data_IF_445052474871
#
_entry.id   IF_445052474871
#
_cell.length_a   1.000
_cell.length_b   1.000
_cell.length_c   1.000
_cell.angle_alpha   90.00
_cell.angle_beta   90.00
_cell.angle_gamma   90.00
#
_symmetry.space_group_name_H-M   'P 1'
#
loop_
_entity.id
_entity.type
_entity.pdbx_description
1 polymer ?
#
# COMPACT_ATOMS: atom_id res chain seq x y z
N UNK A 1 61.83 17.39 15.43
CA UNK A 1 61.25 17.59 13.85
C UNK A 1 59.88 17.72 14.49
N UNK A 2 59.54 19.12 12.80
CA UNK A 2 57.96 19.34 12.19
C UNK A 2 57.15 18.29 12.11
N UNK A 3 55.94 18.14 12.85
CA UNK A 3 54.60 16.98 12.09
C UNK A 3 54.58 17.55 11.01
N UNK A 4 54.66 16.72 10.32
CA UNK A 4 53.82 17.03 8.81
C UNK A 4 52.37 17.08 9.01
N UNK A 5 52.02 17.90 7.77
CA UNK A 5 50.23 18.17 8.18
C UNK A 5 49.57 16.79 7.59
N UNK A 6 48.56 16.53 7.91
CA UNK A 6 47.60 15.61 7.68
C UNK A 6 46.80 15.51 5.82
N UNK A 7 47.27 15.15 5.06
CA UNK A 7 46.88 15.06 3.87
C UNK A 7 45.70 13.80 3.59
N UNK A 8 44.43 14.37 3.36
CA UNK A 8 43.72 13.45 3.76
C UNK A 8 43.21 12.66 1.99
N UNK A 9 43.36 11.47 1.54
CA UNK A 9 43.08 11.48 0.08
C UNK A 9 42.26 10.58 0.21
N UNK A 10 41.43 9.91 1.20
CA UNK A 10 40.83 9.19 1.51
C UNK A 10 38.90 9.70 1.14
N UNK A 11 38.89 11.14 1.31
CA UNK A 11 37.68 11.28 1.10
C UNK A 11 37.09 11.68 -0.05
N UNK A 12 35.84 11.05 -0.87
CA UNK A 12 35.52 11.18 -1.90
C UNK A 12 34.63 11.92 -2.29
N UNK A 13 33.79 13.06 -1.40
CA UNK A 13 33.12 14.34 -2.43
C UNK A 13 33.71 15.35 -2.60
N UNK A 14 33.47 16.50 -3.30
CA UNK A 14 34.20 17.79 -4.13
C UNK A 14 35.08 18.46 -3.15
N UNK A 15 35.79 18.97 -3.75
CA UNK A 15 36.30 20.47 -2.70
C UNK A 15 35.13 21.54 -2.35
N UNK A 16 35.30 22.18 -1.53
CA UNK A 16 34.62 23.12 -0.86
C UNK A 16 34.85 24.67 -1.71
N UNK A 17 35.87 24.57 -2.40
CA UNK A 17 36.22 25.42 -3.30
C UNK A 17 35.94 25.29 -4.80
N UNK A 18 34.96 24.23 -4.90
CA UNK A 18 34.57 24.21 -6.70
C UNK A 18 32.77 23.75 -6.21
N UNK A 19 32.05 24.35 -5.30
CA UNK A 19 30.85 24.37 -5.01
C UNK A 19 30.06 25.60 -5.67
N UNK A 20 29.22 25.27 -6.55
CA UNK A 20 28.91 26.93 -6.69
C UNK A 20 28.02 27.48 -6.04
N UNK A 21 28.67 27.79 -4.93
CA UNK A 21 27.68 28.66 -3.64
C UNK A 21 26.98 30.15 -4.47
N UNK A 22 27.31 30.61 -5.27
CA UNK A 22 26.88 31.77 -6.05
C UNK A 22 25.87 31.91 -6.62
N UNK A 23 26.40 30.42 -7.43
CA UNK A 23 25.20 30.18 -8.47
C UNK A 23 23.85 30.05 -7.66
N UNK A 24 24.01 29.14 -6.79
CA UNK A 24 22.54 28.10 -6.34
C UNK A 24 22.33 29.74 -5.60
N UNK A 25 22.89 30.10 -4.50
CA UNK A 25 21.99 31.82 -4.02
C UNK A 25 21.34 32.18 -5.09
N UNK A 26 21.90 32.60 -6.59
CA UNK A 26 21.25 33.21 -6.89
C UNK A 26 19.89 32.87 -7.90
N UNK A 27 20.07 31.80 -7.47
CA UNK A 27 19.02 30.93 -8.61
C UNK A 27 17.80 31.19 -6.89
N UNK A 28 18.15 30.79 -6.42
CA UNK A 28 17.24 30.56 -5.05
C UNK A 28 16.38 32.14 -4.74
N UNK A 29 17.66 33.24 -4.48
CA UNK A 29 16.87 34.57 -4.79
C UNK A 29 15.47 34.68 -5.79
N UNK A 30 16.35 34.39 -7.11
CA UNK A 30 15.26 34.58 -8.47
C UNK A 30 14.19 33.67 -8.20
N UNK A 31 13.88 32.38 -7.13
CA UNK A 31 12.94 32.01 -7.40
C UNK A 31 11.91 32.03 -6.48
N UNK A 32 12.38 32.56 -5.26
CA UNK A 32 11.74 33.11 -3.78
C UNK A 32 11.33 34.22 -4.30
N UNK A 33 12.12 35.49 -4.89
CA UNK A 33 11.03 36.52 -5.48
C UNK A 33 10.26 36.48 -6.11
N UNK A 34 9.65 35.02 -6.98
CA UNK A 34 8.39 35.47 -7.55
C UNK A 34 7.25 34.28 -6.93
N UNK A 35 6.35 34.91 -6.58
CA UNK A 35 5.24 33.93 -5.67
C UNK A 35 4.69 32.93 -6.71
N UNK A 36 4.50 33.39 -7.78
CA UNK A 36 3.73 32.11 -8.98
C UNK A 36 4.75 30.92 -9.11
N UNK A 37 5.84 30.78 -8.47
CA UNK A 37 6.83 29.69 -8.59
C UNK A 37 7.47 29.50 -7.27
N UNK A 38 7.75 30.37 -6.46
CA UNK A 38 8.17 30.26 -4.58
C UNK A 38 6.36 29.36 -4.02
N UNK A 39 5.56 29.71 -4.35
CA UNK A 39 4.43 29.47 -3.12
C UNK A 39 4.45 28.12 -3.65
N UNK A 40 4.12 27.66 -5.06
CA UNK A 40 4.17 25.94 -5.33
C UNK A 40 5.44 24.94 -5.39
N UNK A 41 6.56 25.67 -4.89
CA UNK A 41 7.60 25.17 -4.47
C UNK A 41 8.06 24.59 -3.16
N UNK A 42 7.45 25.36 -2.10
CA UNK A 42 7.00 25.16 -0.78
C UNK A 42 6.05 24.38 -0.80
N UNK A 43 5.33 24.00 -1.77
CA UNK A 43 4.37 23.14 -1.11
C UNK A 43 4.34 21.66 -1.45
N UNK A 44 3.37 20.45 -1.34
CA UNK A 44 3.62 19.57 -2.32
C UNK A 44 3.83 19.61 -3.55
N UNK A 45 5.04 18.54 -4.09
CA UNK A 45 5.05 18.77 -5.21
C UNK A 45 4.33 17.82 -5.66
N UNK A 46 5.20 17.34 -7.41
CA UNK A 46 4.33 16.32 -8.22
C UNK A 46 5.17 15.39 -8.41
N UNK A 47 4.54 14.00 -8.03
CA UNK A 47 5.87 12.65 -7.56
C UNK A 47 6.55 12.28 -8.19
N UNK A 48 6.36 12.76 -9.75
CA UNK A 48 7.78 12.36 -10.35
C UNK A 48 9.36 13.87 -10.24
N UNK A 49 8.73 14.57 -9.21
CA UNK A 49 9.88 16.02 -9.25
C UNK A 49 8.89 17.42 -9.66
N UNK A 50 10.12 18.07 -9.84
CA UNK A 50 9.58 19.78 -10.67
C UNK A 50 9.66 19.48 -12.03
N UNK A 51 8.57 20.12 -12.62
CA UNK A 51 8.88 19.71 -14.47
C UNK A 51 10.08 20.06 -15.21
N UNK A 52 9.84 21.32 -14.61
CA UNK A 52 10.90 22.66 -15.35
C UNK A 52 12.17 21.90 -15.29
N UNK A 53 12.54 21.16 -13.95
CA UNK A 53 14.10 21.02 -13.40
C UNK A 53 14.46 19.03 -14.44
N UNK A 54 13.05 18.39 -14.46
CA UNK A 54 13.00 17.55 -15.46
C UNK A 54 13.57 17.56 -16.79
N UNK A 55 12.83 19.15 -16.78
CA UNK A 55 13.00 19.11 -18.88
C UNK A 55 14.42 20.00 -18.89
N UNK A 56 15.04 20.19 -18.23
CA UNK A 56 16.24 20.87 -17.89
C UNK A 56 17.40 19.75 -18.10
N UNK A 57 17.05 18.93 -17.33
CA UNK A 57 17.66 17.29 -17.23
C UNK A 57 17.79 16.85 -18.02
N UNK A 58 16.91 16.60 -18.97
CA UNK A 58 16.89 15.69 -20.21
C UNK A 58 17.15 16.34 -21.13
N UNK A 59 16.86 17.85 -21.60
CA UNK A 59 17.71 18.59 -22.67
C UNK A 59 19.32 18.33 -22.82
N UNK A 60 19.84 18.47 -21.24
CA UNK A 60 21.09 18.67 -21.14
C UNK A 60 22.00 17.28 -21.30
N UNK A 61 20.91 15.99 -20.72
CA UNK A 61 21.30 14.70 -21.29
C UNK A 61 21.10 14.20 -22.26
N UNK A 62 20.44 14.73 -23.27
CA UNK A 62 20.12 14.62 -24.62
C UNK A 62 21.67 15.60 -25.43
N UNK A 63 21.38 16.65 -25.20
CA UNK A 63 22.82 17.36 -25.51
C UNK A 63 24.05 17.08 -25.45
N UNK A 64 24.36 16.47 -24.00
CA UNK A 64 25.98 16.18 -23.77
C UNK A 64 26.27 14.49 -23.84
N UNK A 65 25.22 13.84 -24.00
CA UNK A 65 25.58 11.94 -24.03
C UNK A 65 25.34 12.00 -25.73
N UNK A 66 24.35 12.41 -26.49
CA UNK A 66 23.98 12.36 -27.93
C UNK A 66 23.32 10.63 -27.98
N UNK A 67 22.82 10.49 -27.28
CA UNK A 67 21.64 9.10 -27.28
C UNK A 67 21.15 9.18 -28.85
N UNK A 68 20.91 7.62 -29.08
CA UNK A 68 19.69 7.41 -30.35
C UNK A 68 19.10 8.11 -30.51
N UNK A 69 18.19 8.41 -29.67
CA UNK A 69 17.37 8.86 -29.67
C UNK A 69 17.20 10.17 -28.53
N UNK A 70 16.80 11.30 -28.03
CA UNK A 70 16.38 12.18 -27.31
C UNK A 70 15.84 11.64 -25.79
N UNK A 71 16.03 12.17 -24.62
CA UNK A 71 15.78 11.91 -23.74
C UNK A 71 14.82 13.24 -23.21
N UNK A 72 13.31 12.46 -22.76
CA UNK A 72 12.43 13.26 -22.77
C UNK A 72 12.16 13.18 -20.94
N UNK A 73 11.44 14.09 -20.70
CA UNK A 73 11.35 14.30 -19.39
C UNK A 73 10.66 13.58 -18.16
N UNK A 74 9.64 12.69 -18.96
CA UNK A 74 8.57 11.30 -18.62
C UNK A 74 9.65 10.72 -18.18
N UNK A 75 10.98 10.39 -18.89
CA UNK A 75 11.95 9.37 -18.11
C UNK A 75 12.68 9.97 -17.02
N UNK A 76 12.48 10.70 -16.39
CA UNK A 76 13.50 11.34 -15.91
C UNK A 76 12.67 11.86 -14.32
N UNK A 77 13.57 10.65 -12.79
CA UNK A 77 12.35 11.16 -12.33
C UNK A 77 13.30 12.21 -10.84
N UNK A 78 12.98 12.50 -9.79
CA UNK A 78 13.79 13.36 -8.98
C UNK A 78 13.58 12.35 -7.64
N UNK A 79 14.76 11.97 -6.92
CA UNK A 79 14.56 11.13 -6.02
C UNK A 79 15.44 12.12 -4.89
N UNK A 80 15.86 11.46 -3.64
CA UNK A 80 16.35 12.42 -2.40
C UNK A 80 17.77 11.53 -2.69
N UNK A 81 18.54 11.38 -3.76
CA UNK A 81 19.64 10.83 -3.96
C UNK A 81 19.87 9.35 -3.93
N UNK A 82 20.95 8.94 -4.80
CA UNK A 82 21.56 7.67 -5.56
C UNK A 82 21.49 6.20 -4.81
N UNK A 83 21.81 7.16 -3.47
CA UNK A 83 21.19 5.95 -1.94
C UNK A 83 19.69 5.38 -1.85
N UNK A 84 19.18 6.52 -1.69
CA UNK A 84 17.20 5.81 -1.35
C UNK A 84 16.75 5.21 -3.00
N UNK A 85 17.18 5.85 -3.90
CA UNK A 85 16.50 5.38 -5.05
C UNK A 85 17.30 3.88 -5.34
N UNK A 86 18.82 3.59 -5.04
CA UNK A 86 18.94 2.10 -5.31
C UNK A 86 17.71 1.27 -4.05
N UNK A 87 18.16 1.63 -3.11
CA UNK A 87 16.19 1.10 -2.05
C UNK A 87 15.39 0.90 -2.37
N UNK A 88 14.66 2.43 -3.27
CA UNK A 88 13.01 1.80 -3.95
C UNK A 88 13.13 1.12 -4.84
N UNK A 89 14.42 0.85 -6.14
CA UNK A 89 14.71 0.28 -6.47
C UNK A 89 14.60 -1.43 -6.74
N UNK A 90 14.95 -1.77 -5.30
CA UNK A 90 15.09 -3.04 -4.40
C UNK A 90 13.71 -3.21 -4.09
N UNK A 91 12.91 -2.34 -3.43
CA UNK A 91 12.04 -2.85 -2.47
C UNK A 91 10.54 -3.28 -3.86
N UNK A 92 11.12 -2.54 -5.19
CA UNK A 92 10.23 -3.06 -6.17
C UNK A 92 10.22 -4.02 -7.55
N UNK A 93 11.41 -4.33 -6.92
CA UNK A 93 12.12 -5.17 -8.55
C UNK A 93 12.52 -6.71 -8.14
N UNK A 94 12.54 -6.43 -6.30
CA UNK A 94 12.84 -8.02 -5.46
C UNK A 94 12.25 -8.16 -4.15
N UNK A 95 12.52 -9.40 -4.37
CA UNK A 95 12.03 -9.89 -3.31
C UNK A 95 13.09 -11.21 -2.50
N UNK A 96 12.92 -10.59 -1.05
CA UNK A 96 14.23 -11.17 -0.41
C UNK A 96 14.26 -12.59 0.15
N UNK A 97 13.09 -13.13 -0.88
CA UNK A 97 12.69 -14.75 -0.21
C UNK A 97 12.99 -15.32 -1.41
N UNK A 98 12.78 -14.78 -2.75
CA UNK A 98 13.11 -15.24 -4.13
C UNK A 98 14.07 -15.24 -4.55
N UNK A 99 14.38 -14.02 -4.94
CA UNK A 99 15.84 -13.14 -5.16
C UNK A 99 16.99 -14.28 -4.89
N UNK A 100 17.34 -14.19 -5.93
CA UNK A 100 19.03 -15.37 -5.31
C UNK A 100 20.32 -14.88 -5.32
N UNK A 101 20.21 -13.76 -6.08
CA UNK A 101 21.78 -13.09 -6.21
C UNK A 101 21.60 -11.61 -6.29
N UNK A 102 22.25 -10.62 -5.88
CA UNK A 102 22.81 -9.46 -6.46
C UNK A 102 24.40 -9.27 -7.19
N UNK A 103 24.37 -9.60 -8.07
CA UNK A 103 25.55 -9.48 -8.63
C UNK A 103 26.16 -7.69 -8.93
N UNK A 104 27.55 -7.78 -8.50
CA UNK A 104 27.87 -6.16 -8.44
C UNK A 104 29.62 -6.27 -8.86
N UNK A 105 29.88 -5.78 -9.74
CA UNK A 105 31.26 -5.32 -9.76
C UNK A 105 32.20 -5.18 -9.18
N UNK A 106 33.09 -5.85 -9.21
CA UNK A 106 34.15 -5.68 -8.15
C UNK A 106 35.68 -5.08 -8.93
N UNK A 107 36.03 -4.11 -8.27
CA UNK A 107 36.01 -3.25 -7.21
C UNK A 107 34.68 -2.65 -7.07
N UNK A 108 33.77 -2.43 -6.26
CA UNK A 108 32.44 -1.42 -6.14
C UNK A 108 32.31 -0.30 -5.32
N UNK A 109 31.65 0.24 -5.68
CA UNK A 109 30.65 1.63 -4.77
C UNK A 109 30.30 1.00 -3.45
N UNK A 110 31.36 0.75 -2.38
CA UNK A 110 31.45 0.25 -0.97
C UNK A 110 29.93 0.27 0.06
N UNK A 111 29.92 1.90 0.02
CA UNK A 111 28.51 2.84 0.21
C UNK A 111 27.11 1.96 -0.18
N UNK A 112 26.99 1.36 -1.38
CA UNK A 112 25.32 0.58 -1.81
C UNK A 112 25.45 -0.71 -0.80
N UNK A 113 26.39 -1.34 -0.07
CA UNK A 113 26.64 -2.79 0.40
C UNK A 113 25.62 -2.90 1.39
N UNK A 114 25.35 -1.51 2.50
CA UNK A 114 24.74 -1.64 3.37
C UNK A 114 22.98 -1.40 3.28
N UNK A 115 22.81 -0.78 1.80
CA UNK A 115 21.92 -0.86 1.21
C UNK A 115 21.12 -2.32 0.85
N UNK A 116 21.80 -3.12 -0.07
CA UNK A 116 21.26 -4.52 -0.10
C UNK A 116 21.22 -5.29 1.35
N UNK A 117 21.99 -5.07 2.51
CA UNK A 117 21.51 -5.83 3.41
C UNK A 117 20.83 -5.58 4.42
N UNK A 118 20.59 -4.37 4.70
CA UNK A 118 18.87 -3.61 5.39
C UNK A 118 17.97 -4.20 4.15
N UNK A 119 17.60 -4.67 2.79
CA UNK A 119 16.84 -4.97 1.45
C UNK A 119 16.43 -6.69 1.87
N UNK A 120 17.51 -7.11 3.44
CA UNK A 120 17.39 -8.63 3.64
C UNK A 120 18.42 -9.00 2.37
N UNK A 121 19.67 -9.00 1.57
CA UNK A 121 20.50 -9.59 0.38
C UNK A 121 22.15 -10.03 1.00
N UNK A 122 22.04 -9.57 2.32
CA UNK A 122 23.50 -9.68 3.02
C UNK A 122 24.08 -10.94 2.42
N UNK A 123 23.51 -12.45 2.50
CA UNK A 123 23.82 -13.35 1.93
C UNK A 123 23.90 -13.67 0.76
N UNK A 124 23.83 -12.35 -0.08
CA UNK A 124 23.34 -12.80 -1.47
C UNK A 124 23.85 -11.70 -2.72
N UNK A 125 25.18 -11.22 -2.06
CA UNK A 125 25.76 -10.34 -2.61
C UNK A 125 27.12 -11.49 -3.27
N UNK A 126 26.88 -10.60 -4.71
CA UNK A 126 28.01 -11.58 -5.21
C UNK A 126 29.14 -10.80 -6.38
N UNK A 127 30.60 -11.01 -6.21
CA UNK A 127 31.01 -10.05 -7.03
C UNK A 127 31.29 -10.38 -8.27
N UNK A 128 31.68 -9.67 -9.41
CA UNK A 128 31.72 -9.88 -11.08
C UNK A 128 33.30 -8.76 -10.96
N UNK A 129 34.39 -9.32 -11.90
CA UNK A 129 35.88 -9.08 -12.08
C UNK A 129 35.02 -7.75 -12.88
N UNK A 130 36.03 -6.87 -12.88
CA UNK A 130 36.55 -6.27 -14.02
C UNK A 130 37.59 -6.47 -14.71
N UNK A 131 38.11 -6.08 -16.18
CA UNK A 131 38.79 -6.17 -16.83
C UNK A 131 38.99 -5.01 -17.45
N UNK A 132 39.84 -5.06 -18.65
CA UNK A 132 40.53 -3.66 -18.84
C UNK A 132 39.23 -2.86 -20.06
N UNK A 133 38.49 -3.88 -20.19
CA UNK A 133 36.87 -3.23 -21.13
C UNK A 133 35.58 -2.78 -20.24
N UNK A 134 36.07 -2.98 -18.86
CA UNK A 134 34.55 -3.55 -17.72
C UNK A 134 34.14 -4.28 -17.02
N UNK A 135 33.42 -4.98 -16.80
CA UNK A 135 32.59 -6.02 -16.24
C UNK A 135 32.55 -7.21 -17.09
N UNK A 136 33.10 -8.36 -16.46
CA UNK A 136 33.58 -9.58 -17.05
C UNK A 136 32.22 -10.37 -17.70
N UNK A 137 31.78 -9.69 -18.25
CA UNK A 137 30.22 -10.49 -18.46
C UNK A 137 30.28 -12.19 -19.08
N UNK A 138 31.61 -12.79 -19.59
CA UNK A 138 31.13 -13.92 -19.64
C UNK A 138 31.59 -14.62 -18.17
N UNK A 139 32.41 -14.21 -17.16
CA UNK A 139 32.48 -14.70 -16.04
C UNK A 139 31.24 -14.68 -15.37
N UNK A 140 30.03 -13.58 -15.60
CA UNK A 140 28.99 -13.08 -14.70
C UNK A 140 28.07 -14.22 -15.30
N UNK A 141 28.17 -14.57 -16.75
CA UNK A 141 27.12 -15.27 -17.20
C UNK A 141 27.36 -16.82 -17.09
N UNK A 142 28.66 -17.38 -16.45
CA UNK A 142 28.76 -18.49 -16.14
C UNK A 142 28.32 -18.59 -14.60
N UNK A 143 28.37 -17.58 -13.95
CA UNK A 143 28.22 -17.67 -12.69
C UNK A 143 26.60 -17.43 -12.31
N UNK A 144 25.53 -16.92 -13.13
CA UNK A 144 24.52 -16.73 -13.78
C UNK A 144 23.72 -18.35 -13.95
N UNK A 145 24.15 -18.99 -15.19
CA UNK A 145 24.51 -20.48 -15.32
C UNK A 145 24.59 -21.37 -14.02
N UNK A 146 25.51 -21.05 -13.60
CA UNK A 146 25.80 -22.03 -12.02
C UNK A 146 24.67 -21.78 -10.85
N UNK A 147 24.00 -20.38 -10.90
CA UNK A 147 23.44 -20.03 -9.82
C UNK A 147 21.57 -20.82 -10.27
N UNK A 148 20.87 -20.87 -11.49
CA UNK A 148 20.15 -21.00 -12.26
C UNK A 148 19.92 -23.14 -12.10
N UNK A 149 21.41 -23.06 -12.16
CA UNK A 149 21.00 -24.78 -12.11
C UNK A 149 20.86 -25.31 -10.12
N UNK A 150 21.68 -24.73 -9.68
CA UNK A 150 21.18 -24.79 -7.82
C UNK A 150 19.88 -24.06 -7.77
N UNK A 151 19.11 -23.15 -8.63
CA UNK A 151 17.83 -22.90 -8.20
C UNK A 151 16.67 -24.24 -8.63
N UNK A 152 17.16 -24.67 -9.79
CA UNK A 152 16.58 -26.35 -10.55
C UNK A 152 16.73 -26.87 -9.40
N UNK A 153 17.85 -27.46 -8.91
CA UNK A 153 18.56 -28.49 -7.91
C UNK A 153 17.36 -28.24 -6.69
N UNK A 154 17.44 -27.17 -6.29
CA UNK A 154 16.90 -26.42 -4.85
C UNK A 154 15.45 -26.43 -4.92
N UNK A 155 14.53 -26.31 -6.44
CA UNK A 155 13.16 -26.09 -6.29
C UNK A 155 12.91 -24.57 -6.80
N UNK A 156 13.83 -23.57 -6.44
CA UNK A 156 13.70 -22.27 -6.01
C UNK A 156 13.40 -21.61 -7.38
N UNK A 157 12.70 -21.85 -8.20
CA UNK A 157 12.56 -21.47 -9.67
C UNK A 157 10.89 -20.47 -9.89
N UNK A 158 10.36 -20.60 -8.60
CA UNK A 158 9.55 -19.19 -9.15
C UNK A 158 9.16 -19.02 -7.37
N UNK A 159 8.26 -17.94 -7.34
CA UNK A 159 8.01 -17.21 -6.08
C UNK A 159 7.03 -18.28 -5.04
N UNK A 160 7.65 -19.42 -4.12
CA UNK A 160 6.65 -19.92 -3.63
C UNK A 160 5.66 -19.58 -2.71
N UNK A 161 5.91 -18.41 -2.23
CA UNK A 161 4.75 -18.31 -1.07
C UNK A 161 3.56 -17.77 -1.49
N UNK A 162 3.42 -17.21 -2.66
CA UNK A 162 2.61 -16.18 -3.17
C UNK A 162 1.53 -17.72 -3.91
N UNK A 163 1.98 -18.31 -4.39
CA UNK A 163 1.30 -19.53 -5.35
C UNK A 163 1.24 -20.59 -4.45
N UNK A 164 1.82 -21.11 -3.34
CA UNK A 164 2.18 -22.25 -2.64
C UNK A 164 1.53 -22.24 -1.64
N UNK A 165 1.10 -21.05 -0.81
CA UNK A 165 0.67 -20.55 0.79
C UNK A 165 -0.39 -19.53 0.43
N UNK A 166 -0.05 -18.50 -0.21
CA UNK A 166 -1.37 -17.34 -0.01
C UNK A 166 -2.42 -17.24 -0.84
N UNK A 167 -2.31 -17.83 -2.32
CA UNK A 167 -3.38 -18.04 -2.97
C UNK A 167 -4.23 -19.68 -2.43
N UNK A 168 -3.92 -20.49 -1.87
CA UNK A 168 -4.14 -21.54 -2.01
C UNK A 168 -5.15 -21.03 -0.23
N UNK A 169 -4.64 -20.56 0.13
CA UNK A 169 -5.10 -20.22 1.72
C UNK A 169 -6.38 -18.80 1.81
N UNK A 170 -6.02 -18.12 0.88
CA UNK A 170 -7.40 -17.01 0.66
C UNK A 170 -8.21 -17.61 -0.16
N UNK A 171 -7.98 -18.42 -1.46
CA UNK A 171 -9.28 -19.58 -2.21
C UNK A 171 -9.70 -20.22 -1.36
N UNK A 172 -9.16 -20.93 0.26
CA UNK A 172 -9.55 -21.81 0.92
C UNK A 172 -11.42 -20.92 1.38
N UNK A 173 -10.50 -19.95 2.31
CA UNK A 173 -11.27 -18.99 2.89
C UNK A 173 -12.77 -18.15 2.37
N UNK A 174 -12.18 -17.95 0.95
CA UNK A 174 -13.53 -17.23 0.04
C UNK A 174 -14.04 -18.31 -0.32
N UNK A 175 -13.65 -19.90 -0.63
CA UNK A 175 -15.10 -21.13 -0.73
C UNK A 175 -15.62 -21.28 0.31
N UNK A 176 -15.33 -21.22 1.38
CA UNK A 176 -16.34 -21.39 2.77
C UNK A 176 -16.65 -20.39 2.78
N UNK A 177 -16.68 -19.54 2.97
CA UNK A 177 -17.69 -17.89 3.28
C UNK A 177 -18.30 -18.05 2.06
N UNK A 178 -18.38 -18.00 0.96
CA UNK A 178 -18.98 -17.80 -0.25
C UNK A 178 -20.23 -19.32 0.16
N UNK A 179 -19.85 -20.57 -0.39
CA UNK A 179 -20.50 -21.67 0.29
C UNK A 179 -21.38 -21.38 1.38
N UNK A 180 -21.40 -20.44 2.27
CA UNK A 180 -22.04 -20.25 3.47
C UNK A 180 -22.64 -18.86 3.00
N UNK A 181 -22.24 -18.11 2.38
CA UNK A 181 -23.39 -17.04 1.62
C UNK A 181 -24.34 -17.72 0.93
N UNK A 182 -24.05 -18.48 -0.34
CA UNK A 182 -25.03 -19.08 -0.40
C UNK A 182 -26.14 -20.22 -0.11
N UNK A 183 -25.20 -21.07 0.92
CA UNK A 183 -26.61 -21.80 1.52
C UNK A 183 -27.04 -20.51 2.46
N UNK A 184 -26.70 -19.83 3.15
CA UNK A 184 -27.35 -19.09 4.38
C UNK A 184 -27.73 -17.80 4.15
N UNK A 185 -27.30 -16.88 3.08
CA UNK A 185 -28.30 -15.21 2.83
C UNK A 185 -28.85 -15.43 1.45
N UNK A 186 -28.30 -15.75 0.89
CA UNK A 186 -28.93 -15.67 -0.78
C UNK A 186 -30.24 -16.09 -0.42
N UNK A 187 -30.72 -17.86 0.08
CA UNK A 187 -32.10 -17.50 0.51
C UNK A 187 -32.79 -16.48 0.73
N UNK A 188 -32.39 -15.75 1.70
CA UNK A 188 -32.92 -14.44 2.64
C UNK A 188 -33.37 -13.45 1.71
N UNK A 189 -32.54 -13.16 0.39
CA UNK A 189 -32.73 -11.99 -0.58
C UNK A 189 -31.54 -11.19 -0.70
N UNK A 190 -30.14 -11.32 -0.09
CA UNK A 190 -28.90 -10.84 -0.33
C UNK A 190 -28.32 -11.64 -1.28
N UNK A 191 -28.14 -10.12 -2.13
CA UNK A 191 -26.85 -10.44 -3.14
C UNK A 191 -25.91 -10.17 -3.21
N UNK A 192 -24.73 -10.46 -3.59
CA UNK A 192 -23.23 -10.07 -4.41
C UNK A 192 -23.51 -9.84 -5.87
N UNK A 193 -22.72 -8.81 -5.66
CA UNK A 193 -22.37 -8.42 -7.57
C UNK A 193 -21.73 -9.07 -8.12
N UNK A 194 -22.31 -9.06 -9.37
CA UNK A 194 -22.09 -9.92 -10.71
C UNK A 194 -20.85 -10.72 -10.54
N UNK A 195 -20.57 -11.42 -10.42
CA UNK A 195 -18.91 -12.23 -10.53
C UNK A 195 -19.05 -12.64 -12.16
N UNK A 196 -19.19 -12.31 -12.95
CA UNK A 196 -19.16 -12.62 -14.59
C UNK A 196 -17.73 -13.31 -14.70
N UNK A 197 -16.79 -12.67 -13.81
CA UNK A 197 -15.10 -13.28 -14.62
C UNK A 197 -15.29 -14.49 -13.54
N UNK A 198 -14.93 -15.21 -14.26
CA UNK A 198 -14.36 -17.00 -13.69
C UNK A 198 -12.74 -16.66 -12.74
N UNK A 199 -12.76 -15.32 -12.21
CA UNK A 199 -11.51 -14.88 -11.55
C UNK A 199 -11.69 -14.29 -10.23
N UNK A 200 -11.69 -14.94 -9.32
CA UNK A 200 -12.09 -14.50 -7.51
C UNK A 200 -10.65 -13.94 -7.11
N UNK A 201 -10.55 -12.42 -6.43
CA UNK A 201 -9.26 -12.20 -5.49
C UNK A 201 -9.87 -11.10 -4.80
N UNK A 202 -8.56 -10.62 -4.15
CA UNK A 202 -8.66 -9.58 -2.88
C UNK A 202 -9.23 -10.45 -1.60
N UNK A 203 -9.66 -9.44 -0.92
CA UNK A 203 -10.13 -10.32 0.96
C UNK A 203 -11.57 -9.73 0.89
N UNK A 204 -12.00 -9.30 0.43
CA UNK A 204 -13.32 -8.59 0.68
C UNK A 204 -14.46 -9.00 -0.10
N UNK A 205 -15.97 -9.08 -0.04
CA UNK A 205 -17.14 -9.63 -0.77
C UNK A 205 -17.83 -8.17 0.11
N UNK A 206 -18.50 -7.35 -1.32
CA UNK A 206 -19.78 -6.57 -0.99
C UNK A 206 -20.63 -7.52 -0.78
N UNK A 207 -21.97 -7.09 -0.22
CA UNK A 207 -23.50 -7.43 0.17
C UNK A 207 -24.58 -6.34 -0.39
N UNK A 208 -25.22 -6.96 -0.66
CA UNK A 208 -26.45 -5.74 -0.56
C UNK A 208 -27.85 -6.77 -0.60
N UNK A 209 -28.30 -5.95 1.15
CA UNK A 209 -29.33 -6.42 1.69
C UNK A 209 -30.53 -6.40 0.80
N UNK A 210 -31.99 -7.46 1.36
CA UNK A 210 -33.15 -6.97 0.66
C UNK A 210 -34.07 -6.05 1.56
N UNK A 211 -34.10 -5.27 0.56
CA UNK A 211 -35.29 -4.57 1.08
C UNK A 211 -36.25 -5.09 2.22
N UNK A 212 -36.65 -3.65 3.18
CA UNK A 212 -36.12 -2.74 3.78
C UNK A 212 -34.88 -2.60 4.54
N UNK A 213 -34.15 -4.02 4.90
CA UNK A 213 -32.92 -3.79 5.75
C UNK A 213 -31.65 -2.75 5.11
N UNK A 214 -31.30 -1.95 6.71
CA UNK A 214 -29.82 -0.85 6.15
C UNK A 214 -28.80 -1.84 7.21
N UNK A 215 -27.75 -1.42 6.53
CA UNK A 215 -26.15 -1.95 7.00
C UNK A 215 -26.29 -1.57 7.88
N UNK A 216 -26.14 -0.14 8.21
CA UNK A 216 -26.04 -0.07 9.73
C UNK A 216 -26.93 -0.95 11.10
N UNK A 217 -28.00 -0.68 10.74
CA UNK A 217 -28.99 -1.47 11.95
C UNK A 217 -28.33 -3.35 11.69
N UNK A 218 -28.38 -3.76 11.01
CA UNK A 218 -27.62 -5.26 10.67
C UNK A 218 -26.39 -5.28 11.10
N UNK A 219 -25.37 -4.56 11.08
CA UNK A 219 -23.84 -4.44 11.99
C UNK A 219 -24.37 -4.27 13.13
N UNK A 220 -25.35 -3.39 13.62
CA UNK A 220 -25.47 -2.88 15.13
C UNK A 220 -25.89 -4.22 15.73
N UNK A 221 -26.87 -5.11 15.10
CA UNK A 221 -27.74 -5.92 15.85
C UNK A 221 -26.89 -7.22 15.65
N UNK A 222 -25.60 -7.98 15.05
CA UNK A 222 -25.05 -8.64 14.65
C UNK A 222 -24.02 -8.46 15.79
N UNK A 223 -23.52 -7.34 15.96
CA UNK A 223 -22.48 -6.99 17.35
C UNK A 223 -23.59 -7.24 18.14
N UNK A 224 -24.87 -6.45 18.49
CA UNK A 224 -25.16 -6.89 20.22
C UNK A 224 -26.08 -8.37 20.75
N UNK A 225 -25.75 -9.20 19.45
CA UNK A 225 -26.91 -10.01 20.23
C UNK A 225 -26.07 -11.31 19.56
N UNK A 226 -25.67 -11.50 18.44
CA UNK A 226 -24.45 -12.50 17.75
C UNK A 226 -23.16 -12.69 17.88
N UNK A 227 -22.44 -11.10 18.63
CA UNK A 227 -21.26 -10.74 18.83
C UNK A 227 -20.55 -10.82 17.39
N UNK A 228 -21.12 -10.24 16.54
CA UNK A 228 -20.54 -10.37 15.35
C UNK A 228 -20.36 -9.04 14.51
N UNK A 229 -19.15 -9.23 14.42
CA UNK A 229 -18.77 -7.33 13.25
C UNK A 229 -18.77 -7.62 11.84
N UNK A 230 -19.53 -6.51 11.24
CA UNK A 230 -19.33 -6.65 9.74
C UNK A 230 -19.55 -5.06 9.77
N UNK A 231 -18.72 -4.86 8.45
CA UNK A 231 -18.63 -3.08 7.94
C UNK A 231 -20.14 -2.90 7.30
N UNK A 232 -20.58 -1.75 7.79
CA UNK A 232 -22.16 -0.89 6.98
C UNK A 232 -21.18 -0.49 5.73
N UNK A 233 -22.23 -0.18 4.81
CA UNK A 233 -21.91 0.56 3.57
C UNK A 233 -21.42 1.84 3.31
N UNK A 234 -22.01 2.69 4.44
CA UNK A 234 -21.76 3.71 4.81
C UNK A 234 -20.54 4.06 5.15
N UNK A 235 -19.71 3.18 5.81
CA UNK A 235 -18.73 3.90 5.87
C UNK A 235 -17.51 4.00 4.58
N UNK A 236 -18.01 3.54 3.22
CA UNK A 236 -17.41 3.98 2.19
C UNK A 236 -17.84 4.94 1.44
N UNK A 237 -18.98 5.20 2.03
CA UNK A 237 -19.08 6.46 1.11
C UNK A 237 -17.93 7.55 1.16
N UNK A 238 -17.76 8.39 0.17
CA UNK A 238 -16.86 9.80 0.27
C UNK A 238 -17.26 10.85 1.55
N UNK A 239 -16.93 11.67 1.88
CA UNK A 239 -17.32 12.13 3.07
C UNK A 239 -18.16 13.78 1.89
N UNK A 240 -18.74 14.14 2.29
CA UNK A 240 -19.73 15.24 2.14
C UNK A 240 -20.39 14.83 0.48
N UNK A 241 -20.44 14.07 -0.18
CA UNK A 241 -21.45 13.22 -1.27
C UNK A 241 -21.92 12.30 -1.33
N UNK A 242 -22.31 11.99 -0.13
CA UNK A 242 -23.22 10.23 -0.11
C UNK A 242 -24.68 10.87 -0.52
N UNK A 243 -25.01 12.27 -0.56
CA UNK A 243 -26.48 12.60 -1.44
C UNK A 243 -26.23 12.20 -2.58
N UNK A 244 -25.59 11.55 -3.33
CA UNK A 244 -26.28 11.08 -4.60
C UNK A 244 -25.21 9.60 -4.73
N UNK A 245 -24.24 8.94 -4.05
CA UNK A 245 -24.27 8.02 -3.86
C UNK A 245 -24.23 7.88 -2.77
N UNK A 246 -24.71 6.54 -2.12
CA UNK A 246 -24.76 5.73 -0.59
C UNK A 246 -25.05 4.70 -1.17
N UNK A 247 -24.85 3.80 -0.30
CA UNK A 247 -24.69 2.13 0.08
C UNK A 247 -25.27 1.77 1.13
N UNK A 248 -26.77 2.25 1.81
CA UNK A 248 -27.70 1.92 3.12
C UNK A 248 -28.01 0.87 3.03
N UNK A 249 -27.87 -0.10 2.12
CA UNK A 249 -28.45 -1.64 2.49
C UNK A 249 -27.39 -2.49 2.00
N UNK A 250 -25.94 -1.68 1.78
CA UNK A 250 -24.67 -2.75 1.85
C UNK A 250 -23.92 -2.96 2.67
N UNK A 251 -23.20 -4.68 3.11
CA UNK A 251 -22.40 -4.50 4.15
C UNK A 251 -20.90 -4.78 3.06
N UNK A 252 -20.10 -4.80 4.00
CA UNK A 252 -18.59 -5.64 3.12
C UNK A 252 -17.92 -6.38 4.54
N UNK A 253 -18.18 -7.65 3.90
CA UNK A 253 -17.58 -8.96 5.39
C UNK A 253 -16.04 -9.50 4.31
N UNK A 254 -15.12 -9.61 5.67
CA UNK A 254 -13.50 -9.62 4.99
C UNK A 254 -13.96 -11.08 5.67
N UNK A 255 -12.88 -12.05 4.80
CA UNK A 255 -13.00 -13.73 4.64
C UNK A 255 -11.22 -13.80 5.08
N UNK A 256 -10.15 -12.55 4.71
CA UNK A 256 -8.75 -12.86 5.15
C UNK A 256 -8.14 -12.71 6.53
N UNK A 257 -9.01 -12.36 7.22
CA UNK A 257 -8.34 -12.13 8.66
C UNK A 257 -8.85 -13.36 9.61
N UNK A 258 -10.29 -13.93 9.51
CA UNK A 258 -10.36 -15.01 10.68
C UNK A 258 -9.95 -16.06 10.28
N UNK A 259 -9.74 -17.04 11.39
CA UNK A 259 -9.58 -18.49 10.64
C UNK A 259 -10.70 -19.02 10.07
N UNK A 260 -10.25 -20.46 9.16
CA UNK A 260 -11.07 -20.67 8.02
C UNK A 260 -12.06 -21.46 8.37
N UNK A 261 -12.64 -22.58 9.99
CA UNK A 261 -13.31 -22.76 10.24
C UNK A 261 -14.69 -21.92 11.07
N UNK A 262 -13.99 -20.54 11.34
CA UNK A 262 -14.66 -19.66 12.05
C UNK A 262 -15.90 -18.86 10.70
N UNK A 263 -15.70 -18.88 9.95
CA UNK A 263 -16.01 -18.33 8.34
C UNK A 263 -17.32 -18.55 8.29
N UNK A 264 -17.81 -19.89 8.42
CA UNK A 264 -18.96 -20.49 8.10
C UNK A 264 -20.11 -19.59 9.17
N UNK A 265 -19.60 -20.24 10.63
CA UNK A 265 -20.74 -19.60 11.81
C UNK A 265 -20.32 -18.26 11.44
N UNK A 266 -19.57 -17.55 11.10
CA UNK A 266 -19.78 -15.38 11.17
C UNK A 266 -21.11 -15.82 10.52
N UNK A 267 -20.96 -16.41 8.86
CA UNK A 267 -22.31 -16.43 7.82
C UNK A 267 -23.50 -16.50 8.51
N UNK A 268 -23.67 -18.05 8.96
CA UNK A 268 -24.47 -18.31 9.73
C UNK A 268 -25.44 -17.35 11.05
N UNK A 269 -24.43 -16.94 11.92
CA UNK A 269 -24.79 -15.66 12.99
C UNK A 269 -25.27 -14.18 11.85
N UNK A 270 -24.62 -14.02 11.08
CA UNK A 270 -25.60 -12.87 9.88
C UNK A 270 -27.27 -13.07 9.27
N UNK A 271 -27.00 -14.71 9.06
CA UNK A 271 -28.03 -14.99 8.56
C UNK A 271 -29.37 -14.87 9.42
N UNK A 272 -29.34 -15.47 10.91
CA UNK A 272 -30.36 -15.19 12.24
C UNK A 272 -30.58 -13.48 12.53
N UNK A 273 -29.52 -12.85 12.14
CA UNK A 273 -29.84 -11.37 12.40
C UNK A 273 -30.97 -10.73 11.15
N UNK A 274 -30.18 -11.46 9.79
CA UNK A 274 -31.34 -11.12 9.01
C UNK A 274 -32.66 -11.52 9.10
N UNK A 275 -32.92 -12.89 9.72
CA UNK A 275 -33.83 -13.38 9.44
C UNK A 275 -34.52 -12.74 10.71
N UNK A 276 -34.18 -12.36 11.84
CA UNK A 276 -34.93 -11.86 13.03
C UNK A 276 -35.66 -10.14 12.67
N UNK A 277 -34.76 -9.34 12.12
CA UNK A 277 -35.12 -8.33 11.51
C UNK A 277 -36.11 -8.42 10.51
N UNK A 278 -35.89 -9.41 9.27
CA UNK A 278 -37.10 -9.74 8.46
C UNK A 278 -38.80 -9.46 9.05
N UNK A 279 -38.61 -10.49 10.28
CA UNK A 279 -39.56 -10.98 10.98
C UNK A 279 -40.15 -9.93 11.89
N UNK A 280 -39.08 -9.15 12.54
CA UNK A 280 -39.29 -7.53 13.35
C UNK A 280 -40.43 -6.45 12.30
N UNK A 281 -40.50 -6.42 10.86
CA UNK A 281 -40.88 -5.47 10.16
C UNK A 281 -42.27 -6.29 9.94
N UNK A 282 -43.01 -6.63 10.50
CA UNK A 282 -44.12 -7.11 10.38
C UNK A 282 -45.58 -6.57 11.34
N UNK A 283 -44.39 -5.73 12.25
CA UNK A 283 -45.50 -5.51 13.79
C UNK A 283 -45.79 -4.09 13.75
N UNK A 284 -47.19 -3.62 13.59
CA UNK A 284 -47.96 -2.59 13.16
C UNK A 284 -47.29 -1.73 13.68
N UNK A 285 -47.42 -0.42 13.54
CA UNK A 285 -47.16 1.31 14.06
C UNK A 285 -48.48 1.72 14.80
N UNK A 286 -48.68 0.93 15.97
CA UNK A 286 -49.97 1.61 16.80
C UNK A 286 -49.48 1.26 18.11
N UNK A 287 -48.49 1.93 18.98
CA UNK A 287 -48.05 1.96 20.38
C UNK A 287 -46.66 3.18 20.10
N UNK A 288 -46.93 3.80 19.51
CA UNK A 288 -46.15 5.58 19.54
C UNK A 288 -46.99 6.42 19.30
N UNK A 289 -48.43 6.68 20.54
CA UNK A 289 -48.90 7.56 20.65
C UNK A 289 -49.67 7.49 22.39
N UNK A 290 -49.22 7.54 23.15
CA UNK A 290 -49.05 7.86 24.68
C UNK A 290 -48.17 8.39 25.62
N UNK A 291 -48.14 9.70 25.61
CA UNK A 291 -47.30 10.25 26.57
C UNK A 291 -46.54 11.93 26.02
N UNK A 292 -47.70 12.76 25.88
CA UNK A 292 -47.28 14.14 26.13
C UNK A 292 -46.71 14.38 27.35
N UNK A 293 -45.79 15.64 27.61
CA UNK A 293 -44.98 16.18 29.16
C UNK A 293 -46.11 17.19 29.54
N UNK A 294 -46.00 17.19 31.05
CA UNK A 294 -45.21 18.73 30.67
C UNK A 294 -43.78 18.65 31.38
N UNK A 295 -43.07 20.32 31.09
CA UNK A 295 -41.50 20.41 31.53
C UNK A 295 -41.74 21.21 32.95
N UNK A 296 -40.40 20.88 32.98
CA UNK A 296 -39.85 22.60 34.15
C UNK A 296 -38.75 22.09 34.69
N UNK A 297 -37.77 22.40 34.56
CA UNK A 297 -36.87 22.12 35.88
C UNK A 297 -34.65 22.53 35.84
N UNK A 298 -35.09 23.84 35.61
CA UNK A 298 -33.20 24.31 35.52
C UNK A 298 -32.29 23.56 36.34
N UNK A 299 -30.93 23.37 35.91
CA UNK A 299 -29.54 24.10 36.64
C UNK A 299 -28.87 22.86 37.25
N UNK A 300 -27.61 22.92 37.17
CA UNK A 300 -26.37 22.58 37.38
C UNK A 300 -25.96 21.44 37.32
N UNK A 301 -24.40 22.21 36.57
CA UNK A 301 -23.12 21.42 36.78
C UNK A 301 -22.28 20.27 36.52
N UNK A 302 -21.94 20.14 35.37
CA UNK A 302 -21.18 19.00 35.07
C UNK A 302 -19.54 18.93 35.65
N UNK A 303 -19.37 17.49 36.22
CA UNK A 303 -18.57 16.92 36.24
C UNK A 303 -17.94 15.49 35.96
N UNK A 304 -16.75 15.37 34.84
CA UNK A 304 -15.67 14.30 34.71
C UNK A 304 -16.50 12.77 33.85
N UNK A 305 -15.52 12.47 32.65
CA UNK A 305 -15.64 11.23 31.96
C UNK A 305 -15.00 11.23 30.51
N UNK A 306 -13.96 11.91 30.46
CA UNK A 306 -13.36 11.74 29.29
C UNK A 306 -13.41 9.98 28.96
N UNK A 307 -14.05 9.35 28.25
CA UNK A 307 -13.88 7.87 27.45
C UNK A 307 -13.62 8.27 25.77
N UNK A 308 -12.36 8.31 25.65
CA UNK A 308 -11.91 8.20 24.25
C UNK A 308 -11.68 7.19 23.46
N UNK A 309 -12.59 7.07 23.05
CA UNK A 309 -12.95 5.89 21.73
C UNK A 309 -11.67 5.76 20.74
N UNK A 310 -10.93 4.76 20.66
CA UNK A 310 -10.10 4.49 19.54
C UNK A 310 -10.86 4.58 18.31
N UNK A 311 -10.53 5.33 17.33
CA UNK A 311 -11.07 5.35 15.26
C UNK A 311 -10.10 3.64 15.71
N UNK A 312 -10.76 2.49 15.10
CA UNK A 312 -10.00 1.27 14.63
C UNK A 312 -10.44 1.78 12.90
N UNK A 313 -9.22 2.04 12.18
CA UNK A 313 -9.18 2.37 10.80
C UNK A 313 -9.50 0.57 10.23
#
# INVERSE_FOLDING_TARGET
>A
MATKPLINLLRGWPNTSLLPTAVIKQAADSVLTRPDVAVPGLLYGPDPGDPGARKSIAAWLTDFYHPSEPVTDDRITVTGGASQNLGCVLQFFTDPIFTRNIWISSPAYFLAFPIFEDAGFHRKLRSVPENGGGVDVDFLRQEITKSEEKAKRDGNTEPQHIYGTLQPAYAARYRVMMAAIEKHLVPLGVRLPQSDGGVAGGYFLWLSLPSPLKGAEVARVAKERENLIVAEGGMFEVPGDSAKINFPCDIRLCFSWEAVDRLGEGIERLARVIQQLQRGGVADDKDKQSGMLPEAGEDQSGKLGQGGGGNYW
#
